data_IF_671861481082
#
_entry.id   IF_671861481082
#
_cell.length_a   1.000
_cell.length_b   1.000
_cell.length_c   1.000
_cell.angle_alpha   90.00
_cell.angle_beta   90.00
_cell.angle_gamma   90.00
#
_symmetry.space_group_name_H-M   'P 1'
#
loop_
_entity.id
_entity.type
_entity.pdbx_description
1 polymer ?
#
# COMPACT_ATOMS: atom_id res chain seq x y z
N UNK A 1 -14.70 -8.07 -15.11
CA UNK A 1 -13.64 -7.78 -13.94
C UNK A 1 -13.31 -6.17 -14.17
N UNK A 2 -13.83 -5.33 -12.91
CA UNK A 2 -13.10 -3.65 -13.81
C UNK A 2 -11.65 -3.56 -13.41
N UNK A 3 -11.05 -2.76 -13.92
CA UNK A 3 -9.45 -2.49 -14.04
C UNK A 3 -9.49 -1.41 -12.93
N UNK A 4 -8.92 -1.14 -11.90
CA UNK A 4 -8.76 -0.25 -10.39
C UNK A 4 -7.61 0.68 -11.05
N UNK A 5 -6.94 -0.29 -11.34
CA UNK A 5 -5.36 0.62 -11.72
C UNK A 5 -4.84 -0.23 -13.28
N UNK A 6 -4.25 0.64 -14.09
CA UNK A 6 -3.37 0.71 -16.03
C UNK A 6 -2.72 1.25 -15.38
N UNK A 7 -1.52 0.86 -15.41
CA UNK A 7 0.00 1.40 -15.80
C UNK A 7 0.47 1.05 -17.02
N UNK A 8 1.18 1.91 -17.95
CA UNK A 8 1.54 1.49 -19.26
C UNK A 8 2.54 2.15 -19.18
N UNK A 9 3.59 1.38 -19.76
CA UNK A 9 5.18 1.76 -19.93
C UNK A 9 5.66 3.07 -18.81
N UNK A 10 5.53 2.70 -17.59
CA UNK A 10 6.11 3.64 -16.55
C UNK A 10 7.46 4.12 -16.25
N UNK A 11 7.73 5.11 -16.93
CA UNK A 11 9.19 5.86 -16.48
C UNK A 11 9.49 6.45 -15.56
N UNK A 12 10.53 6.94 -14.82
CA UNK A 12 10.70 7.26 -13.48
C UNK A 12 12.51 7.21 -13.23
N UNK A 13 12.75 8.10 -13.38
CA UNK A 13 14.35 8.66 -12.79
C UNK A 13 14.89 9.60 -12.18
N UNK A 14 15.75 9.40 -11.06
CA UNK A 14 15.99 9.89 -10.27
C UNK A 14 17.41 10.89 -10.65
N UNK A 15 17.87 11.90 -9.97
CA UNK A 15 19.15 12.23 -10.11
C UNK A 15 20.15 11.32 -10.37
N UNK A 16 21.27 11.48 -11.74
CA UNK A 16 22.60 10.49 -11.82
C UNK A 16 21.80 9.22 -12.87
N UNK A 17 20.55 9.89 -13.51
CA UNK A 17 20.25 8.70 -14.92
C UNK A 17 19.91 7.60 -13.80
N UNK A 18 19.41 7.12 -12.92
CA UNK A 18 19.51 5.82 -12.49
C UNK A 18 17.53 6.10 -12.32
N UNK A 19 17.52 4.77 -13.49
CA UNK A 19 16.15 4.67 -14.16
C UNK A 19 15.54 4.08 -12.82
N UNK A 20 14.43 4.49 -11.80
CA UNK A 20 13.62 3.82 -10.76
C UNK A 20 12.85 2.76 -10.73
N UNK A 21 12.02 3.24 -12.29
CA UNK A 21 11.12 2.69 -12.84
C UNK A 21 11.41 2.80 -14.94
N UNK A 22 11.48 1.86 -15.38
CA UNK A 22 12.26 1.50 -16.74
C UNK A 22 10.79 0.41 -17.60
N UNK A 23 9.88 1.43 -18.11
CA UNK A 23 8.98 0.92 -18.47
C UNK A 23 7.63 -0.28 -18.19
N UNK A 24 7.25 0.13 -16.51
CA UNK A 24 6.60 -0.80 -16.54
C UNK A 24 5.08 -0.46 -16.25
N UNK A 25 5.02 -2.08 -16.92
CA UNK A 25 3.34 -1.91 -17.19
C UNK A 25 2.57 -3.31 -16.45
N UNK A 26 1.12 -2.99 -15.86
CA UNK A 26 0.75 -3.68 -15.12
C UNK A 26 -1.13 -3.10 -14.84
N UNK A 27 -1.61 -4.38 -14.69
CA UNK A 27 -3.41 -3.91 -14.50
C UNK A 27 -3.34 -4.88 -13.13
N UNK A 28 -4.50 -3.52 -12.19
CA UNK A 28 -5.27 -4.55 -10.72
C UNK A 28 -6.33 -4.39 -11.41
N UNK A 29 -6.95 -5.77 -10.57
CA UNK A 29 -8.18 -5.99 -10.94
C UNK A 29 -9.06 -4.84 -9.71
N UNK A 30 -10.14 -4.86 -9.29
CA UNK A 30 -11.29 -4.19 -8.22
C UNK A 30 -11.20 -5.51 -7.49
N UNK A 31 -11.05 -5.55 -6.01
CA UNK A 31 -11.22 -6.76 -5.34
C UNK A 31 -9.83 -7.51 -5.62
N UNK A 32 -8.80 -7.49 -5.84
CA UNK A 32 -7.45 -8.14 -6.24
C UNK A 32 -6.64 -7.85 -5.46
N UNK A 33 -6.20 -8.97 -4.58
CA UNK A 33 -4.84 -8.43 -4.35
C UNK A 33 -3.67 -8.44 -4.61
N UNK A 34 -2.39 -7.55 -5.32
CA UNK A 34 -1.35 -7.50 -5.91
C UNK A 34 -0.13 -7.08 -4.83
N UNK A 35 0.37 -8.85 -4.65
CA UNK A 35 1.68 -8.48 -3.60
C UNK A 35 2.92 -8.05 -4.86
N UNK A 36 4.04 -7.09 -4.43
CA UNK A 36 4.89 -6.62 -4.97
C UNK A 36 6.47 -7.21 -4.13
N UNK A 37 7.29 -8.18 -5.13
CA UNK A 37 8.61 -8.09 -4.26
C UNK A 37 9.52 -7.89 -5.27
N UNK A 38 10.73 -7.92 -4.45
CA UNK A 38 12.19 -8.06 -5.32
C UNK A 38 13.38 -7.46 -4.42
N UNK A 39 14.85 -7.21 -4.50
CA UNK A 39 15.60 -6.65 -3.87
C UNK A 39 15.31 -5.00 -3.65
N UNK A 40 15.66 -4.56 -2.47
CA UNK A 40 15.97 -3.39 -2.34
C UNK A 40 16.27 -2.51 -3.01
N UNK A 41 15.72 -1.02 -3.36
CA UNK A 41 16.01 -0.35 -4.69
C UNK A 41 15.53 -1.19 -6.04
N UNK A 42 14.70 -2.25 -6.23
CA UNK A 42 14.19 -2.49 -7.23
C UNK A 42 13.32 -1.73 -8.14
N UNK A 43 12.93 -0.48 -7.22
CA UNK A 43 11.48 0.72 -7.74
C UNK A 43 10.23 0.29 -7.36
N UNK A 44 9.92 -0.88 -6.18
CA UNK A 44 8.73 -1.46 -5.52
C UNK A 44 8.14 -0.10 -5.02
N UNK A 45 8.80 0.87 -3.62
CA UNK A 45 8.35 1.74 -3.56
C UNK A 45 8.25 3.23 -4.41
N UNK A 46 8.97 3.61 -5.47
CA UNK A 46 8.74 4.29 -6.33
C UNK A 46 7.36 4.13 -7.18
N UNK A 47 7.04 2.74 -7.85
CA UNK A 47 5.64 2.40 -8.09
C UNK A 47 4.71 2.72 -7.78
N UNK A 48 4.90 1.71 -5.95
CA UNK A 48 3.41 2.20 -5.13
C UNK A 48 3.37 3.64 -5.20
N UNK A 49 3.73 4.58 -4.91
CA UNK A 49 4.11 6.04 -4.81
C UNK A 49 3.24 6.64 -6.08
N UNK A 50 3.50 6.45 -7.36
CA UNK A 50 2.87 7.15 -8.33
C UNK A 50 1.40 6.42 -8.51
N UNK A 51 0.96 5.74 -7.62
CA UNK A 51 -0.72 4.86 -7.84
C UNK A 51 -1.25 6.46 -7.27
N UNK A 52 -0.55 6.87 -6.13
CA UNK A 52 -1.61 7.69 -5.33
C UNK A 52 -0.78 9.15 -5.63
N UNK A 53 -0.03 9.78 -6.88
CA UNK A 53 0.75 11.00 -7.03
C UNK A 53 1.78 11.50 -6.18
N UNK A 54 2.27 10.63 -5.24
CA UNK A 54 3.15 11.14 -4.83
C UNK A 54 4.86 11.10 -5.13
N UNK A 55 4.70 10.32 -5.89
CA UNK A 55 5.67 10.35 -7.03
C UNK A 55 5.69 10.67 -8.47
N UNK A 56 6.10 11.76 -9.56
CA UNK A 56 6.05 12.01 -10.47
C UNK A 56 6.05 10.92 -11.30
N UNK A 57 5.51 11.02 -12.51
CA UNK A 57 6.26 10.26 -13.78
C UNK A 57 6.92 10.41 -14.90
N UNK A 58 7.96 10.56 -15.63
CA UNK A 58 8.48 11.29 -16.64
C UNK A 58 8.54 10.32 -17.84
N UNK A 59 7.48 9.69 -17.33
CA UNK A 59 6.84 9.15 -19.50
C UNK A 59 6.07 7.67 -18.83
N UNK A 60 5.26 7.24 -19.93
CA UNK A 60 4.27 6.09 -20.02
C UNK A 60 3.23 7.09 -19.35
N UNK A 61 2.04 6.47 -19.12
CA UNK A 61 0.88 6.67 -18.33
C UNK A 61 0.06 5.59 -17.36
N UNK A 62 -0.26 6.21 -16.23
CA UNK A 62 -1.22 5.41 -15.42
C UNK A 62 -2.85 6.15 -15.69
N UNK A 63 -3.60 5.16 -15.34
CA UNK A 63 -5.19 5.33 -15.13
C UNK A 63 -5.02 4.74 -13.53
N UNK A 64 -5.89 5.53 -12.17
CA UNK A 64 -6.08 5.06 -11.32
C UNK A 64 -7.55 5.35 -10.64
N UNK A 65 -8.41 4.23 -10.78
CA UNK A 65 -9.99 4.69 -10.79
C UNK A 65 -10.13 5.58 -11.72
N UNK A 66 -10.26 5.23 -13.28
CA UNK A 66 -10.95 6.46 -14.26
C UNK A 66 -10.15 8.16 -14.25
N UNK A 67 -8.80 8.15 -13.35
CA UNK A 67 -8.55 9.04 -13.51
C UNK A 67 -7.11 8.92 -13.91
N UNK A 68 -6.68 10.08 -14.46
CA UNK A 68 -5.05 9.60 -15.78
C UNK A 68 -3.86 10.59 -14.91
N UNK A 69 -3.29 10.11 -14.93
CA UNK A 69 -1.78 10.72 -14.07
C UNK A 69 -0.77 10.21 -15.36
N UNK A 70 -0.21 11.35 -15.87
CA UNK A 70 1.07 11.14 -17.02
C UNK A 70 2.20 12.07 -16.24
N UNK A 71 3.26 12.79 -17.39
CA UNK A 71 3.88 13.76 -16.94
C UNK A 71 3.02 15.42 -16.62
N UNK A 72 2.17 15.48 -17.05
CA UNK A 72 1.14 16.69 -17.27
C UNK A 72 0.37 16.88 -16.61
N UNK A 73 0.01 15.59 -15.52
CA UNK A 73 -0.82 15.72 -14.74
C UNK A 73 -0.83 17.10 -13.61
N UNK A 74 -2.14 17.37 -13.16
CA UNK A 74 -2.14 18.32 -12.57
C UNK A 74 -2.63 18.12 -10.65
N UNK A 75 -2.63 18.91 -10.08
CA UNK A 75 -3.18 18.79 -8.82
C UNK A 75 -4.41 18.05 -8.58
N UNK A 76 -5.22 18.60 -9.42
CA UNK A 76 -6.56 18.11 -9.68
C UNK A 76 -7.20 16.95 -9.60
N UNK A 77 -5.84 15.70 -10.38
CA UNK A 77 -6.31 14.67 -10.61
C UNK A 77 -5.55 14.02 -9.44
N UNK A 78 -4.36 14.37 -8.94
CA UNK A 78 -3.90 14.07 -7.66
C UNK A 78 -4.86 13.96 -6.87
N UNK A 79 -5.62 14.71 -6.51
CA UNK A 79 -6.52 15.33 -5.14
C UNK A 79 -7.74 14.23 -5.33
N UNK A 80 -8.25 14.02 -6.69
CA UNK A 80 -9.31 13.20 -6.88
C UNK A 80 -8.59 11.46 -6.69
N UNK A 81 -7.75 11.13 -7.05
CA UNK A 81 -7.04 9.54 -6.51
C UNK A 81 -7.07 9.40 -4.75
N UNK A 82 -6.65 10.56 -4.35
CA UNK A 82 -6.05 10.28 -2.64
C UNK A 82 -7.31 10.22 -1.90
N UNK A 83 -8.50 11.00 -2.54
CA UNK A 83 -9.59 10.85 -1.49
C UNK A 83 -10.33 8.93 -1.68
N UNK A 84 -9.72 8.25 -2.85
CA UNK A 84 -10.27 6.96 -3.11
C UNK A 84 -9.44 6.38 -3.04
N UNK A 85 -8.41 6.36 -2.07
CA UNK A 85 -7.21 5.61 -2.74
C UNK A 85 -5.97 5.78 -1.14
N UNK A 86 -6.30 4.93 0.16
CA UNK A 86 -5.30 4.58 1.17
C UNK A 86 -4.17 4.22 1.14
N UNK A 87 -3.37 5.03 1.42
CA UNK A 87 -1.93 4.71 1.59
C UNK A 87 -1.32 4.70 3.38
N UNK A 88 -0.76 3.18 3.38
CA UNK A 88 -0.25 2.46 4.75
C UNK A 88 1.22 3.00 4.23
N UNK A 89 2.35 3.59 5.35
CA UNK A 89 3.93 3.54 4.97
C UNK A 89 4.73 2.81 6.12
N UNK A 90 6.00 2.37 5.45
CA UNK A 90 6.89 1.99 6.17
C UNK A 90 6.53 2.70 7.52
N UNK A 91 7.13 3.50 7.55
CA UNK A 91 7.12 4.55 8.84
C UNK A 91 5.58 4.75 9.02
N UNK A 92 5.17 5.31 10.16
CA UNK A 92 3.27 5.24 10.75
C UNK A 92 2.72 6.48 9.96
N UNK A 93 3.94 7.70 10.18
CA UNK A 93 3.35 9.19 9.56
C UNK A 93 2.08 9.51 10.55
N UNK A 94 2.00 9.00 12.08
CA UNK A 94 0.61 9.85 12.68
C UNK A 94 1.45 10.69 12.94
N UNK A 95 0.45 11.92 13.35
CA UNK A 95 0.62 13.54 13.79
C UNK A 95 0.68 13.13 14.99
N UNK A 96 2.44 13.64 15.94
CA UNK A 96 2.53 13.26 17.16
C UNK A 96 1.66 14.00 18.12
N UNK A 97 1.01 14.80 17.91
CA UNK A 97 0.60 16.17 18.73
C UNK A 97 -1.15 15.50 18.83
N UNK A 98 -1.64 15.18 17.73
CA UNK A 98 -2.73 14.34 17.56
C UNK A 98 -2.93 13.15 18.29
N UNK A 99 -4.15 12.73 18.92
CA UNK A 99 -4.75 12.21 19.84
C UNK A 99 -4.81 10.70 18.50
N UNK A 100 -5.14 9.68 19.00
CA UNK A 100 -5.23 8.55 18.05
C UNK A 100 -6.60 8.66 17.22
N UNK A 101 -7.26 9.03 17.82
CA UNK A 101 -9.18 9.74 17.60
C UNK A 101 -8.73 10.85 16.78
N UNK A 102 -8.38 11.97 16.94
CA UNK A 102 -8.03 12.63 16.13
C UNK A 102 -7.16 12.53 14.67
N UNK A 103 -6.19 11.61 14.64
CA UNK A 103 -4.94 11.17 14.01
C UNK A 103 -6.19 10.60 12.64
N UNK A 104 -7.33 9.95 12.90
CA UNK A 104 -8.37 9.24 12.11
C UNK A 104 -9.65 10.09 11.69
N UNK A 105 -10.22 10.80 12.33
CA UNK A 105 -11.03 11.80 11.85
C UNK A 105 -10.40 13.03 11.33
N UNK A 106 -9.35 13.61 11.02
CA UNK A 106 -8.75 14.81 10.54
C UNK A 106 -9.69 14.93 9.04
N UNK A 107 -8.95 13.90 8.57
CA UNK A 107 -9.13 13.74 7.05
C UNK A 107 -10.74 13.61 6.94
N UNK A 108 -11.63 12.79 7.28
CA UNK A 108 -12.93 12.49 7.20
C UNK A 108 -13.46 14.03 7.11
N UNK A 109 -12.95 14.65 7.70
CA UNK A 109 -13.91 15.78 8.67
C UNK A 109 -13.37 17.12 8.24
N UNK A 110 -12.04 16.99 7.40
CA UNK A 110 -11.45 18.55 6.27
C UNK A 110 -11.54 18.21 5.27
N UNK A 111 -11.73 16.90 4.30
CA UNK A 111 -11.53 16.59 3.20
C UNK A 111 -12.64 16.16 2.79
N UNK A 112 -13.62 15.18 3.17
CA UNK A 112 -14.94 15.03 2.90
C UNK A 112 -15.91 15.76 3.66
N UNK A 113 -15.63 16.88 4.41
CA UNK A 113 -16.50 17.58 5.43
C UNK A 113 -17.64 16.88 5.96
N UNK A 114 -17.46 15.49 6.59
CA UNK A 114 -17.69 14.69 7.63
C UNK A 114 -18.09 15.42 8.73
N UNK A 115 -19.46 15.55 9.47
CA UNK A 115 -20.19 15.68 10.43
C UNK A 115 -19.40 14.71 11.84
N UNK A 116 -18.17 15.79 12.64
CA UNK A 116 -17.58 15.68 13.59
C UNK A 116 -17.59 14.49 14.12
N UNK A 117 -19.20 13.88 14.81
CA UNK A 117 -19.59 13.00 15.58
C UNK A 117 -19.51 11.67 14.52
N UNK A 118 -19.76 11.64 13.07
CA UNK A 118 -19.89 10.63 12.43
C UNK A 118 -18.82 10.02 12.02
N UNK A 119 -17.51 11.17 12.07
CA UNK A 119 -16.28 10.35 11.73
C UNK A 119 -16.08 9.68 13.11
N UNK A 120 -15.95 10.33 13.99
CA UNK A 120 -15.59 9.66 15.12
C UNK A 120 -16.15 8.48 15.67
N UNK A 121 -17.55 8.42 15.17
CA UNK A 121 -17.90 7.08 15.18
C UNK A 121 -17.56 5.89 14.03
N UNK A 122 -17.36 6.62 13.32
CA UNK A 122 -16.84 5.83 11.82
C UNK A 122 -15.12 5.28 12.74
N UNK A 123 -14.16 6.50 13.10
CA UNK A 123 -12.95 6.09 13.51
C UNK A 123 -12.75 5.11 14.91
N UNK A 124 -14.10 5.07 16.13
CA UNK A 124 -14.25 4.25 16.78
C UNK A 124 -14.64 2.79 16.10
N UNK A 125 -15.21 2.31 15.40
CA UNK A 125 -15.36 1.04 14.51
C UNK A 125 -14.20 0.70 14.20
N UNK A 126 -13.19 1.36 13.23
CA UNK A 126 -11.88 1.45 12.95
C UNK A 126 -11.07 0.63 13.57
N UNK A 127 -10.99 1.19 14.91
CA UNK A 127 -10.20 0.72 15.96
C UNK A 127 -10.44 -0.25 16.75
N UNK A 128 -11.66 -0.78 16.80
CA UNK A 128 -12.15 -1.95 17.16
C UNK A 128 -12.03 -3.06 16.09
N UNK A 129 -11.90 -3.03 15.02
CA UNK A 129 -12.14 -3.41 14.02
C UNK A 129 -10.21 -4.18 14.16
N UNK A 130 -9.39 -3.00 14.51
CA UNK A 130 -8.18 -3.22 14.54
C UNK A 130 -7.33 -3.92 15.62
N UNK A 131 -8.36 -4.04 16.60
CA UNK A 131 -8.21 -4.40 18.35
C UNK A 131 -7.28 -3.59 18.85
N UNK A 132 -7.97 -2.50 18.73
CA UNK A 132 -6.91 -1.22 19.39
C UNK A 132 -8.22 -0.07 19.87
N UNK A 133 -9.36 0.00 20.68
CA UNK A 133 -10.40 1.00 20.76
C UNK A 133 -10.03 1.53 21.88
N UNK A 134 -9.37 0.81 23.06
CA UNK A 134 -8.91 1.33 23.95
C UNK A 134 -7.89 2.65 24.04
N UNK A 135 -7.58 2.38 22.62
CA UNK A 135 -6.09 3.73 22.31
C UNK A 135 -6.58 5.24 22.38
N UNK A 136 -7.77 5.05 21.94
CA UNK A 136 -8.37 6.34 20.96
C UNK A 136 -8.21 7.07 21.79
N UNK A 137 -8.34 7.43 22.89
CA UNK A 137 -7.39 9.05 23.47
C UNK A 137 -6.04 8.90 23.77
N UNK A 138 -5.28 7.71 23.18
CA UNK A 138 -3.70 8.03 23.86
C UNK A 138 -3.42 9.08 22.52
N UNK A 139 -2.12 9.13 22.52
CA UNK A 139 -1.03 9.56 21.90
C UNK A 139 0.53 8.69 20.99
N UNK A 140 0.65 8.94 19.50
CA UNK A 140 1.61 8.21 18.95
C UNK A 140 2.39 7.48 20.11
N UNK A 141 3.14 8.61 20.33
CA UNK A 141 4.03 8.09 21.36
C UNK A 141 3.80 6.94 22.69
N UNK A 142 2.54 6.99 23.57
CA UNK A 142 2.02 5.42 24.17
C UNK A 142 1.70 4.73 23.13
N UNK A 143 2.05 4.08 21.96
CA UNK A 143 1.74 3.21 21.75
C UNK A 143 2.57 2.61 21.23
N UNK A 144 2.97 1.09 21.13
CA UNK A 144 3.60 0.33 20.40
C UNK A 144 4.02 0.45 18.85
N UNK A 145 4.91 -0.19 18.43
CA UNK A 145 4.94 0.41 16.41
C UNK A 145 4.20 -0.46 15.62
N UNK A 146 3.39 -1.93 16.61
CA UNK A 146 2.43 -2.39 16.12
C UNK A 146 1.24 -1.77 16.23
N UNK A 147 0.74 -1.11 16.96
CA UNK A 147 -0.54 -0.45 17.51
C UNK A 147 -0.43 0.76 16.37
N UNK A 148 0.84 1.71 16.91
CA UNK A 148 1.00 3.06 15.71
C UNK A 148 0.24 2.29 14.41
N UNK A 149 1.12 1.26 13.91
CA UNK A 149 0.56 0.69 11.93
C UNK A 149 -0.62 0.49 12.11
N UNK A 150 -1.62 -0.27 13.18
CA UNK A 150 -2.89 -0.46 13.00
C UNK A 150 -3.65 0.68 13.06
N UNK A 151 -3.31 1.86 13.59
CA UNK A 151 -3.74 3.33 13.50
C UNK A 151 -3.63 3.89 12.36
N UNK A 152 -2.43 4.00 11.52
CA UNK A 152 -2.19 3.87 10.08
C UNK A 152 -3.22 3.14 9.07
N UNK A 153 -3.23 1.94 9.58
CA UNK A 153 -4.21 1.52 8.87
C UNK A 153 -5.68 1.71 8.72
N UNK A 154 -6.46 2.29 10.07
CA UNK A 154 -7.35 2.59 10.88
C UNK A 154 -8.08 4.33 10.05
N UNK A 155 -6.76 4.66 9.46
CA UNK A 155 -6.71 6.20 9.66
C UNK A 155 -6.93 5.90 7.85
N UNK A 156 -6.17 5.47 7.28
CA UNK A 156 -5.73 5.01 5.69
C UNK A 156 -7.69 4.69 5.83
N UNK A 157 -8.18 3.91 6.29
CA UNK A 157 -9.48 3.11 5.59
C UNK A 157 -10.70 4.11 6.36
N UNK A 158 -10.59 5.58 6.96
CA UNK A 158 -11.69 6.34 7.38
C UNK A 158 -11.85 7.26 5.89
N UNK A 159 -11.27 7.32 5.59
CA UNK A 159 -11.74 7.93 3.96
C UNK A 159 -12.71 6.73 3.26
N UNK A 160 -12.88 5.76 3.35
CA UNK A 160 -13.86 4.44 2.83
C UNK A 160 -12.82 4.77 1.36
N UNK A 161 -12.00 4.10 1.19
CA UNK A 161 -11.02 3.83 -0.34
C UNK A 161 -11.71 2.32 -0.90
N UNK A 162 -11.55 2.71 -2.49
CA UNK A 162 -11.92 2.05 -2.76
C UNK A 162 -10.06 0.57 -2.96
N UNK A 163 -9.23 1.38 -2.96
CA UNK A 163 -7.98 0.77 -3.28
C UNK A 163 -6.94 1.17 -2.17
N UNK A 164 -6.18 0.26 -1.66
CA UNK A 164 -5.65 0.19 -0.38
C UNK A 164 -3.66 0.29 -0.55
N UNK A 165 -3.14 0.50 -0.76
CA UNK A 165 -1.42 0.55 -0.94
C UNK A 165 -1.07 0.50 0.27
N UNK A 166 0.18 -0.91 0.07
CA UNK A 166 1.05 -0.97 1.63
C UNK A 166 2.47 -0.80 1.01
N UNK A 167 3.15 -0.26 1.56
CA UNK A 167 4.49 0.07 1.40
C UNK A 167 4.94 -0.40 2.47
N UNK A 168 5.86 -1.54 2.47
CA UNK A 168 6.58 -2.42 3.07
C UNK A 168 5.64 -1.99 4.98
N UNK A 169 4.82 -2.33 5.30
CA UNK A 169 4.15 -2.06 6.58
C UNK A 169 4.11 -2.88 7.70
N UNK A 170 5.29 -3.42 7.44
CA UNK A 170 6.17 -4.36 8.74
C UNK A 170 7.30 -4.54 8.54
N UNK A 171 8.26 -3.60 7.89
CA UNK A 171 9.43 -3.39 8.09
C UNK A 171 10.15 -2.89 9.26
N UNK A 172 9.36 -1.89 9.63
CA UNK A 172 9.95 -1.24 11.23
C UNK A 172 9.36 -1.61 12.13
N UNK A 173 9.02 -3.07 12.32
CA UNK A 173 8.29 -3.73 13.69
C UNK A 173 9.19 -5.00 13.82
N UNK A 174 9.43 -4.80 15.12
CA UNK A 174 9.57 -6.21 15.99
C UNK A 174 8.54 -7.10 15.48
N UNK A 175 9.61 -8.60 15.11
CA UNK A 175 8.88 -9.80 14.59
C UNK A 175 8.00 -10.27 15.61
N UNK A 176 7.14 -10.14 17.06
CA UNK A 176 6.38 -10.11 17.84
C UNK A 176 5.19 -9.88 16.85
N UNK A 177 5.29 -8.38 16.24
CA UNK A 177 4.32 -7.30 16.02
C UNK A 177 3.71 -7.28 14.95
N UNK A 178 4.95 -8.24 14.11
CA UNK A 178 4.16 -8.41 12.75
C UNK A 178 3.07 -8.87 12.23
N UNK A 179 2.67 -10.19 13.33
CA UNK A 179 1.58 -10.90 13.07
C UNK A 179 0.53 -10.37 13.26
N UNK A 180 0.22 -9.41 13.87
CA UNK A 180 -1.03 -8.40 14.73
C UNK A 180 -1.42 -7.58 12.98
N UNK A 181 -0.30 -6.85 12.60
CA UNK A 181 -0.29 -6.11 11.50
C UNK A 181 -0.57 -6.89 10.32
N UNK A 182 -0.27 -7.99 9.82
CA UNK A 182 -0.65 -8.93 8.89
C UNK A 182 -1.89 -9.96 8.79
N UNK A 183 -2.04 -9.69 10.02
CA UNK A 183 -3.71 -10.45 10.58
C UNK A 183 -4.92 -9.11 10.32
N UNK A 184 -4.62 -8.06 10.31
CA UNK A 184 -5.55 -6.92 9.80
C UNK A 184 -5.91 -6.94 8.42
N UNK A 185 -4.95 -6.51 7.79
CA UNK A 185 -4.18 -6.68 6.30
C UNK A 185 -5.15 -8.10 5.89
N UNK A 186 -4.83 -9.04 5.98
CA UNK A 186 -5.40 -10.66 5.79
C UNK A 186 -7.31 -10.18 6.17
N UNK A 187 -7.77 -9.53 6.74
CA UNK A 187 -9.13 -9.43 6.96
C UNK A 187 -9.96 -8.39 6.28
N UNK A 188 -9.02 -7.39 6.23
CA UNK A 188 -9.12 -6.20 4.35
C UNK A 188 -9.24 -7.34 3.14
N UNK A 189 -7.79 -8.11 3.11
CA UNK A 189 -7.99 -8.83 1.72
C UNK A 189 -9.26 -9.92 1.36
N UNK A 190 -9.48 -10.73 2.80
CA UNK A 190 -10.85 -11.44 2.93
C UNK A 190 -12.13 -10.49 2.63
N UNK A 191 -11.84 -9.62 3.23
CA UNK A 191 -13.46 -8.26 2.77
C UNK A 191 -13.14 -7.66 1.00
N UNK A 192 -12.64 -7.86 0.45
CA UNK A 192 -12.72 -8.22 -1.21
C UNK A 192 -12.13 -6.47 -1.26
N UNK A 193 -10.93 -6.12 -0.10
CA UNK A 193 -9.91 -4.81 -0.74
C UNK A 193 -9.74 -4.90 -1.64
N UNK A 194 -9.24 -4.14 -2.57
CA UNK A 194 -8.27 -3.59 -3.68
C UNK A 194 -7.15 -3.26 -2.94
N UNK A 195 -5.86 -4.22 -3.19
CA UNK A 195 -4.50 -3.88 -2.71
C UNK A 195 -3.27 -3.83 -3.30
N UNK A 196 -2.45 -3.14 -3.24
CA UNK A 196 -1.36 -3.88 -3.82
C UNK A 196 -0.35 -3.48 -2.33
N UNK A 197 0.33 -4.50 -2.41
CA UNK A 197 1.01 -4.79 -0.85
C UNK A 197 2.58 -4.61 -1.47
N UNK A 198 3.61 -3.64 -1.18
CA UNK A 198 4.81 -4.14 -1.27
C UNK A 198 5.69 -4.84 0.20
N UNK A 199 6.09 -6.01 0.09
CA UNK A 199 6.33 -6.66 1.47
C UNK A 199 7.35 -7.93 1.54
N UNK A 200 8.05 -7.78 2.19
CA UNK A 200 9.24 -9.01 2.19
C UNK A 200 8.57 -10.03 2.94
N UNK A 201 7.08 -10.32 3.21
CA UNK A 201 6.45 -11.42 3.81
C UNK A 201 6.06 -12.43 3.29
N UNK A 202 7.02 -13.72 2.82
CA UNK A 202 6.28 -14.26 2.07
C UNK A 202 5.21 -15.58 2.49
N UNK A 203 4.99 -15.42 3.99
CA UNK A 203 3.95 -16.17 4.46
C UNK A 203 2.51 -15.52 3.72
N UNK A 204 2.84 -14.19 4.23
CA UNK A 204 1.63 -13.43 4.25
C UNK A 204 1.07 -13.44 2.47
N UNK A 205 2.30 -13.19 1.64
CA UNK A 205 1.99 -12.99 0.26
C UNK A 205 1.56 -14.33 -0.44
N UNK A 206 1.89 -15.78 0.05
CA UNK A 206 1.45 -16.77 -0.53
C UNK A 206 -0.10 -16.96 0.04
N UNK A 207 -0.57 -16.47 1.09
CA UNK A 207 -1.86 -16.79 1.87
C UNK A 207 -3.01 -15.69 1.09
N UNK A 208 -2.43 -14.91 0.80
CA UNK A 208 -3.13 -13.63 0.33
C UNK A 208 -3.10 -13.05 -0.90
N UNK A 209 -2.43 -13.22 -1.62
CA UNK A 209 -2.08 -12.56 -3.05
C UNK A 209 -2.93 -13.37 -4.15
N UNK A 210 -3.32 -12.72 -4.52
CA UNK A 210 -4.24 -13.37 -6.19
C UNK A 210 -2.78 -13.38 -7.52
N UNK A 211 -2.21 -12.39 -6.83
CA UNK A 211 -0.84 -12.29 -8.19
C UNK A 211 0.22 -11.98 -7.55
N UNK A 212 1.50 -12.56 -7.95
CA UNK A 212 3.10 -11.95 -7.21
C UNK A 212 3.23 -11.25 -8.37
N UNK A 213 4.13 -10.02 -8.48
CA UNK A 213 4.51 -9.19 -9.50
C UNK A 213 6.29 -9.12 -8.76
N UNK A 214 6.93 -9.61 -9.31
CA UNK A 214 8.50 -9.73 -9.14
C UNK A 214 9.13 -8.18 -9.92
N UNK A 215 9.69 -7.59 -9.13
CA UNK A 215 10.82 -6.55 -9.85
C UNK A 215 11.91 -6.18 -9.22
N UNK A 216 13.10 -6.21 -10.64
CA UNK A 216 14.48 -5.91 -10.32
C UNK A 216 14.60 -4.68 -11.16
N UNK A 217 15.96 -3.98 -10.88
CA UNK A 217 16.72 -2.95 -11.28
C UNK A 217 14.96 -2.04 -12.52
N UNK A 218 14.02 -1.75 -11.41
CA UNK A 218 12.95 -0.77 -11.74
C UNK A 218 12.21 -1.32 -13.10
N UNK A 219 12.23 -2.92 -13.30
CA UNK A 219 11.22 -3.94 -14.56
C UNK A 219 10.58 -4.50 -13.57
N UNK A 220 9.75 -4.93 -14.13
CA UNK A 220 8.72 -6.29 -13.84
C UNK A 220 9.41 -7.36 -14.51
N UNK A 221 9.61 -8.53 -13.65
CA UNK A 221 10.63 -9.40 -14.57
C UNK A 221 9.79 -10.64 -14.55
N UNK A 222 8.66 -11.19 -13.53
CA UNK A 222 8.02 -12.13 -13.62
C UNK A 222 6.37 -11.84 -12.48
N UNK A 223 5.74 -12.07 -13.31
CA UNK A 223 4.01 -11.82 -12.63
C UNK A 223 3.20 -13.23 -13.13
N UNK A 224 3.00 -14.20 -11.73
CA UNK A 224 2.58 -15.00 -11.50
C UNK A 224 1.51 -15.39 -10.25
N UNK A 225 0.57 -16.26 -10.55
CA UNK A 225 0.13 -16.87 -8.82
C UNK A 225 0.99 -17.07 -7.77
N UNK A 226 0.60 -17.18 -6.95
CA UNK A 226 0.93 -17.01 -5.58
C UNK A 226 1.82 -18.40 -5.85
N UNK A 227 1.39 -20.01 -5.83
CA UNK A 227 1.60 -21.30 -6.10
C UNK A 227 2.74 -21.11 -7.10
N UNK A 228 2.58 -20.70 -8.22
CA UNK A 228 3.54 -20.67 -9.42
C UNK A 228 4.96 -20.04 -9.19
N UNK A 229 4.78 -18.63 -8.63
CA UNK A 229 6.05 -17.58 -7.85
C UNK A 229 6.61 -18.73 -6.77
N UNK A 230 5.84 -18.87 -5.75
CA UNK A 230 6.23 -19.57 -4.81
C UNK A 230 7.16 -20.90 -4.86
N UNK A 231 6.81 -21.63 -6.01
CA UNK A 231 7.15 -23.58 -5.96
C UNK A 231 8.08 -23.53 -7.45
N UNK A 232 7.93 -22.59 -8.13
CA UNK A 232 8.56 -22.63 -9.62
C UNK A 232 8.54 -21.75 -10.36
N UNK A 233 8.92 -20.30 -10.03
CA UNK A 233 9.38 -19.49 -10.47
C UNK A 233 9.86 -19.40 -11.56
N UNK A 234 10.05 -18.85 -12.87
CA UNK A 234 10.07 -18.76 -14.10
C UNK A 234 11.50 -18.82 -14.64
N UNK A 235 11.57 -17.34 -13.87
CA UNK A 235 12.28 -16.85 -14.14
C UNK A 235 14.07 -16.74 -12.80
N UNK A 236 15.17 -16.84 -13.12
CA UNK A 236 16.56 -16.88 -12.91
C UNK A 236 16.40 -16.12 -11.44
N UNK A 237 16.29 -14.80 -11.77
CA UNK A 237 16.24 -13.50 -10.75
C UNK A 237 15.65 -13.95 -9.50
N UNK A 238 13.99 -14.69 -9.82
CA UNK A 238 12.99 -14.79 -9.35
C UNK A 238 13.16 -15.59 -8.24
N UNK A 239 13.87 -16.79 -8.57
CA UNK A 239 14.11 -18.51 -7.56
C UNK A 239 15.54 -17.98 -7.06
N UNK A 240 16.31 -17.12 -7.51
CA UNK A 240 17.97 -16.73 -6.59
C UNK A 240 16.83 -15.50 -5.42
N UNK A 241 16.47 -14.83 -5.56
CA UNK A 241 15.61 -13.59 -4.81
C UNK A 241 14.99 -14.69 -3.65
N UNK A 242 13.92 -15.63 -3.98
CA UNK A 242 13.70 -16.63 -3.20
C UNK A 242 14.35 -17.10 -1.79
N UNK A 243 15.53 -18.00 -3.00
CA UNK A 243 16.07 -18.48 -2.35
C UNK A 243 16.92 -17.92 -1.28
N UNK A 244 17.36 -16.70 -1.10
CA UNK A 244 17.67 -15.35 -0.08
C UNK A 244 17.11 -15.03 0.78
N UNK A 245 15.66 -15.33 0.96
CA UNK A 245 14.94 -14.83 1.55
C UNK A 245 14.16 -16.02 2.72
N UNK A 246 14.70 -17.33 2.16
CA UNK A 246 14.78 -18.44 2.83
C UNK A 246 15.95 -18.84 4.13
N UNK A 247 16.55 -17.97 3.74
CA UNK A 247 17.92 -18.31 4.60
C UNK A 247 17.91 -17.05 5.55
#
# INVERSE_FOLDING_TARGET
MTVAIRATELVKSYSQGVKALDGVSLEVNSGEVLVVMGPSGSGKSTLIRTFNGLESLDGGALDVLGERLDATHGERQVRAIRKRVGMVFQQFNLFPHLSILDNITIAPIKVQKRAKADAEQRAIELLDQMGIREQARKYPAQLSGGQQQRVAIARALALDPEVMLFDEPTSALDPERVKEVLDAMRQLAQGGMTMVVVTHELGFAREVADRVMFMDQGQVVETSDPQTFFTNAREERSRRFLNQMQH
#
